data_IF_387477638507
#
_entry.id   IF_387477638507
#
_cell.length_a   1.000
_cell.length_b   1.000
_cell.length_c   1.000
_cell.angle_alpha   90.00
_cell.angle_beta   90.00
_cell.angle_gamma   90.00
#
_symmetry.space_group_name_H-M   'P 1'
#
loop_
_entity.id
_entity.type
_entity.pdbx_description
1 polymer ?
#
# COMPACT_ATOMS: atom_id res chain seq x y z
N UNK A 1 -7.57 -11.80 -0.83
CA UNK A 1 -6.84 -10.53 -0.84
C UNK A 1 -7.09 -9.28 0.13
N UNK A 2 -6.09 -8.33 0.95
CA UNK A 2 -6.16 -6.91 1.80
C UNK A 2 -6.72 -6.08 1.09
N UNK A 3 -7.22 -5.10 1.68
CA UNK A 3 -7.77 -3.81 1.52
C UNK A 3 -7.43 -2.82 2.41
N UNK A 4 -6.05 -2.23 1.82
CA UNK A 4 -5.53 -0.75 3.04
C UNK A 4 -6.11 0.52 2.28
N UNK A 5 -6.57 1.14 3.37
CA UNK A 5 -7.30 2.71 3.54
C UNK A 5 -6.51 3.21 4.36
N UNK A 6 -5.27 4.09 3.65
CA UNK A 6 -3.83 4.84 3.82
C UNK A 6 -3.30 6.12 3.04
N UNK A 7 -3.34 6.82 3.73
CA UNK A 7 -2.35 7.68 3.20
C UNK A 7 -0.96 7.43 2.73
N UNK A 8 -0.87 7.96 1.79
CA UNK A 8 0.92 7.00 1.08
C UNK A 8 1.20 8.29 0.34
N UNK A 9 2.75 7.84 -0.05
CA UNK A 9 3.78 9.11 -1.50
C UNK A 9 3.49 7.58 -2.12
N UNK A 10 3.67 8.23 -3.64
CA UNK A 10 4.21 7.64 -4.69
C UNK A 10 5.44 8.47 -5.24
N UNK A 11 6.12 7.48 -5.57
CA UNK A 11 7.80 8.41 -6.10
C UNK A 11 8.50 7.12 -6.60
N UNK A 12 8.64 7.41 -8.14
CA UNK A 12 9.19 6.47 -9.05
C UNK A 12 8.30 5.18 -8.94
N UNK A 13 7.29 5.24 -9.02
CA UNK A 13 6.58 3.99 -9.61
C UNK A 13 6.71 2.91 -8.15
N UNK A 14 6.89 3.47 -6.72
CA UNK A 14 6.91 2.68 -6.08
C UNK A 14 6.14 3.50 -4.65
N UNK A 15 4.81 3.07 -4.16
CA UNK A 15 3.84 3.00 -2.99
C UNK A 15 4.76 3.43 -1.66
N UNK A 16 4.53 4.57 -1.03
CA UNK A 16 5.39 3.95 0.26
C UNK A 16 4.30 4.62 1.45
N UNK A 17 4.04 3.58 2.52
CA UNK A 17 3.57 4.09 3.52
C UNK A 17 4.41 4.10 5.00
N UNK A 18 4.23 4.87 5.45
CA UNK A 18 5.26 5.77 6.34
C UNK A 18 4.23 5.49 7.85
N UNK A 19 2.91 5.19 7.80
CA UNK A 19 2.08 4.86 9.11
C UNK A 19 2.40 3.92 10.24
N UNK A 20 2.75 4.15 11.12
CA UNK A 20 3.99 2.75 11.92
C UNK A 20 2.42 1.41 12.27
N UNK A 21 1.42 2.08 12.52
CA UNK A 21 0.51 1.11 12.92
C UNK A 21 0.22 0.36 11.52
N UNK A 22 -0.22 0.65 10.34
CA UNK A 22 -0.51 0.27 9.10
C UNK A 22 0.45 -1.12 9.32
N UNK A 23 2.16 -0.57 9.33
CA UNK A 23 3.60 -1.18 9.08
C UNK A 23 3.26 -2.26 10.14
N UNK A 24 2.62 -1.97 11.76
CA UNK A 24 2.83 -2.71 12.30
C UNK A 24 1.74 -4.39 12.11
N UNK A 25 0.95 -3.95 11.97
CA UNK A 25 -0.08 -4.55 11.23
C UNK A 25 0.12 -5.51 10.36
N UNK A 26 0.81 -4.97 9.36
CA UNK A 26 0.84 -5.98 8.10
C UNK A 26 2.26 -6.28 8.72
N UNK A 27 3.04 -6.61 9.65
CA UNK A 27 4.07 -7.31 9.72
C UNK A 27 3.71 -8.15 10.75
N UNK A 28 2.98 -7.57 12.01
CA UNK A 28 3.12 -8.91 13.31
C UNK A 28 1.53 -9.33 12.62
N UNK A 29 1.07 -8.58 12.39
CA UNK A 29 -0.99 -9.40 12.51
C UNK A 29 -0.70 -10.13 10.99
N UNK A 30 -0.52 -9.57 10.09
CA UNK A 30 -0.85 -10.32 8.72
C UNK A 30 -0.01 -11.14 8.39
N UNK A 31 1.63 -10.57 9.04
CA UNK A 31 2.60 -11.38 8.41
C UNK A 31 2.99 -11.61 7.13
N UNK A 32 2.55 -9.92 6.62
CA UNK A 32 3.41 -9.69 5.48
C UNK A 32 4.65 -9.54 5.36
N UNK A 33 4.91 -10.23 3.78
CA UNK A 33 6.51 -10.28 3.48
C UNK A 33 7.10 -9.47 2.24
N UNK A 34 8.45 -9.42 1.99
CA UNK A 34 8.94 -8.76 0.40
C UNK A 34 8.63 -10.18 -0.38
N UNK A 35 8.11 -9.40 -1.53
CA UNK A 35 7.06 -10.28 -2.59
C UNK A 35 5.35 -10.54 -2.49
N UNK A 36 5.37 -10.44 -1.21
CA UNK A 36 3.35 -10.03 -1.29
C UNK A 36 3.16 -8.98 -2.00
N UNK A 37 1.77 -9.65 -2.38
CA UNK A 37 0.72 -8.36 -2.85
C UNK A 37 -0.20 -7.83 -2.07
N UNK A 38 -0.46 -6.49 -1.79
CA UNK A 38 -1.89 -5.95 -1.33
C UNK A 38 -2.08 -4.74 -2.03
N UNK A 39 -3.64 -4.91 -1.91
CA UNK A 39 -4.52 -3.46 -2.57
C UNK A 39 -4.03 -2.42 -1.23
N UNK A 40 -3.51 -1.13 -2.14
CA UNK A 40 -3.82 -0.25 -1.46
C UNK A 40 -4.38 1.14 -2.04
N UNK A 41 -5.50 1.61 -1.69
CA UNK A 41 -6.35 2.89 -1.49
C UNK A 41 -6.23 4.15 -0.59
N UNK A 42 -6.21 5.12 -1.41
CA UNK A 42 -5.73 6.77 0.04
C UNK A 42 -7.19 6.93 0.14
N UNK A 43 -7.16 7.33 1.62
CA UNK A 43 -7.74 7.79 2.49
C UNK A 43 -8.43 9.40 1.83
N UNK A 44 -7.38 10.20 1.06
CA UNK A 44 -7.39 11.79 1.16
C UNK A 44 -8.98 11.22 0.02
N UNK A 45 -9.92 12.55 0.42
CA UNK A 45 -10.88 12.71 -0.40
C UNK A 45 -10.87 12.84 -1.90
N UNK A 46 -11.94 12.39 -2.69
CA UNK A 46 -11.96 12.63 -4.07
C UNK A 46 -11.05 11.63 -5.07
N UNK A 47 -10.48 10.71 -4.13
CA UNK A 47 -9.67 9.83 -5.36
C UNK A 47 -10.23 8.34 -4.72
N UNK A 48 -11.45 7.63 -6.08
CA UNK A 48 -11.28 5.75 -5.73
C UNK A 48 -10.29 5.25 -6.51
N UNK A 49 -8.97 6.01 -6.09
CA UNK A 49 -7.78 5.34 -6.89
C UNK A 49 -7.25 4.27 -5.90
N UNK A 50 -7.31 2.42 -6.57
CA UNK A 50 -6.50 1.78 -5.65
C UNK A 50 -5.04 1.11 -6.61
N UNK A 51 -4.38 1.21 -6.00
CA UNK A 51 -3.17 0.14 -6.41
C UNK A 51 -2.95 -1.33 -5.67
N UNK A 52 -2.61 -1.87 -6.89
CA UNK A 52 -2.41 -3.03 -6.60
C UNK A 52 -0.53 -3.07 -6.06
N UNK A 53 -0.09 -3.62 -4.86
CA UNK A 53 1.12 -3.27 -4.96
C UNK A 53 1.97 -4.32 -4.59
N UNK A 54 3.50 -4.79 -5.24
CA UNK A 54 4.31 -6.26 -4.64
C UNK A 54 5.34 -5.22 -3.34
N UNK A 55 5.13 -5.60 -2.62
CA UNK A 55 6.06 -5.24 -1.13
C UNK A 55 7.29 -5.72 -1.30
N UNK A 56 8.14 -4.42 -1.47
CA UNK A 56 10.07 -4.51 -1.77
C UNK A 56 10.78 -4.37 -0.36
N UNK A 57 10.05 -3.84 0.30
CA UNK A 57 10.87 -3.14 2.01
C UNK A 57 9.49 -3.48 2.65
N UNK A 58 9.46 -4.26 4.41
CA UNK A 58 8.48 -3.52 5.19
C UNK A 58 9.60 -3.43 6.61
N UNK A 59 10.09 -2.54 6.74
CA UNK A 59 10.90 -2.58 7.84
C UNK A 59 9.76 -1.66 8.87
N UNK A 60 10.90 -0.50 8.79
CA UNK A 60 10.57 0.70 9.51
C UNK A 60 8.87 1.69 8.64
N UNK A 61 9.60 1.66 6.97
CA UNK A 61 8.45 2.17 6.12
C UNK A 61 8.03 0.73 5.31
N UNK A 62 6.68 0.69 4.72
CA UNK A 62 6.39 -0.02 3.58
C UNK A 62 6.44 0.29 2.08
N UNK A 63 7.54 -0.33 1.25
CA UNK A 63 7.69 0.28 0.56
C UNK A 63 7.13 -0.77 -0.62
N UNK A 64 6.70 -0.48 -1.68
CA UNK A 64 6.17 -0.84 -2.85
C UNK A 64 6.12 -1.36 -4.14
N UNK A 65 6.22 -2.08 -5.07
CA UNK A 65 6.21 -1.80 -6.65
C UNK A 65 4.38 -1.48 -7.31
N UNK A 66 4.41 -0.47 -7.83
CA UNK A 66 3.22 -0.48 -8.46
C UNK A 66 3.02 -1.14 -9.39
N UNK A 67 2.35 -2.00 -9.68
CA UNK A 67 1.73 -3.13 -10.23
C UNK A 67 0.64 -2.96 -11.41
N UNK A 68 -0.25 -2.51 -11.19
CA UNK A 68 -1.58 -2.17 -11.33
C UNK A 68 -2.47 -1.03 -10.68
N UNK A 69 -2.98 -0.06 -11.03
CA UNK A 69 -4.05 1.29 -10.50
C UNK A 69 -5.15 1.00 -11.30
N UNK A 70 -5.98 0.64 -10.70
CA UNK A 70 -7.47 1.09 -11.12
C UNK A 70 -8.07 1.97 -10.69
N UNK A 71 -8.65 3.26 -11.29
CA UNK A 71 -8.99 4.17 -11.14
C UNK A 71 -10.89 3.91 -11.19
N UNK A 72 -11.74 4.31 -10.59
CA UNK A 72 -13.26 3.82 -10.40
C UNK A 72 -13.76 5.68 -10.73
N UNK A 73 -14.15 6.25 -11.90
CA UNK A 73 -14.52 7.40 -11.93
C UNK A 73 -16.58 6.98 -11.39
N UNK A 74 -16.77 7.76 -10.84
CA UNK A 74 -18.15 7.50 -10.38
C UNK A 74 -19.03 8.52 -11.29
#
# INVERSE_FOLDING_TARGET
MQLFHEEHTIQNNNLIISNPDTIAQCRKVLRLKTGDIIHVQSTKANTTTRHLVRISDISQTLIGEIIETTTKNK
#
